data_IF_168919147532
#
_entry.id   IF_168919147532
#
_cell.length_a   1.000
_cell.length_b   1.000
_cell.length_c   1.000
_cell.angle_alpha   90.00
_cell.angle_beta   90.00
_cell.angle_gamma   90.00
#
_symmetry.space_group_name_H-M   'P 1'
#
loop_
_entity.id
_entity.type
_entity.pdbx_description
1 polymer ?
#
# COMPACT_ATOMS: atom_id res chain seq x y z
N UNK A 1 -15.72 -28.10 32.39
CA UNK A 1 -15.74 -27.90 30.49
C UNK A 1 -14.61 -27.52 30.18
N UNK A 2 -13.74 -27.67 29.98
CA UNK A 2 -12.12 -27.57 29.60
C UNK A 2 -12.44 -27.05 27.96
N UNK A 3 -12.19 -25.42 28.19
CA UNK A 3 -11.58 -25.61 26.86
C UNK A 3 -10.44 -25.79 26.36
N UNK A 4 -10.48 -26.51 25.57
CA UNK A 4 -9.57 -27.06 24.63
C UNK A 4 -8.44 -26.35 23.70
N UNK A 5 -7.77 -25.86 24.46
CA UNK A 5 -6.58 -24.93 23.83
C UNK A 5 -6.07 -25.15 22.21
N UNK A 6 -6.90 -24.88 21.26
CA UNK A 6 -6.75 -25.31 19.94
C UNK A 6 -5.02 -24.99 19.73
N UNK A 7 -4.00 -25.66 19.37
CA UNK A 7 -2.99 -25.32 19.20
C UNK A 7 -2.27 -24.43 18.04
N UNK A 8 -1.74 -23.59 18.48
CA UNK A 8 -1.40 -22.54 17.45
C UNK A 8 -1.28 -23.02 15.46
N UNK A 9 -0.72 -24.40 15.68
CA UNK A 9 -0.33 -24.35 13.96
C UNK A 9 -1.76 -24.52 13.67
N UNK A 10 -3.17 -24.99 14.53
CA UNK A 10 -4.56 -25.70 13.63
C UNK A 10 -5.03 -24.38 13.70
N UNK A 11 -4.72 -23.62 14.40
CA UNK A 11 -4.89 -21.85 14.53
C UNK A 11 -4.96 -21.49 13.15
N UNK A 12 -3.53 -21.35 12.98
CA UNK A 12 -2.92 -20.57 11.96
C UNK A 12 -3.50 -21.34 10.45
N UNK A 13 -3.63 -22.79 10.20
CA UNK A 13 -4.40 -23.32 9.39
C UNK A 13 -5.52 -22.92 9.04
N UNK A 14 -6.39 -23.07 10.06
CA UNK A 14 -8.23 -22.09 9.66
C UNK A 14 -7.99 -20.83 9.77
N UNK A 15 -7.08 -20.27 10.28
CA UNK A 15 -6.98 -18.40 9.58
C UNK A 15 -6.55 -18.35 8.08
N UNK A 16 -5.96 -19.79 7.84
CA UNK A 16 -5.10 -19.21 6.59
C UNK A 16 -5.89 -19.92 5.44
N UNK A 17 -7.43 -20.99 5.46
CA UNK A 17 -8.59 -21.49 4.60
C UNK A 17 -9.38 -20.46 4.76
N UNK A 18 -9.92 -20.04 5.99
CA UNK A 18 -10.93 -18.57 6.04
C UNK A 18 -10.48 -17.43 5.13
N UNK A 19 -8.91 -17.28 5.09
CA UNK A 19 -8.77 -16.30 4.34
C UNK A 19 -8.97 -16.83 2.67
N UNK A 20 -8.43 -18.08 2.14
CA UNK A 20 -8.46 -18.29 1.19
C UNK A 20 -10.15 -18.14 0.71
N UNK A 21 -10.92 -18.71 1.34
CA UNK A 21 -12.69 -18.87 0.90
C UNK A 21 -12.62 -17.06 1.03
N UNK A 22 -12.67 -16.05 1.73
CA UNK A 22 -12.83 -14.91 2.12
C UNK A 22 -12.46 -13.90 1.00
N UNK A 23 -11.03 -14.38 -0.03
CA UNK A 23 -10.80 -13.94 -0.96
C UNK A 23 -11.05 -14.21 -2.07
N UNK A 24 -11.59 -15.46 -2.19
CA UNK A 24 -12.35 -16.24 -3.36
C UNK A 24 -13.99 -15.13 -3.20
N UNK A 25 -14.70 -15.35 -2.40
CA UNK A 25 -16.04 -14.70 -2.19
C UNK A 25 -15.65 -13.37 -2.53
N UNK A 26 -14.27 -12.30 -2.07
CA UNK A 26 -14.54 -10.71 -2.40
C UNK A 26 -14.16 -11.11 -3.99
N UNK A 27 -13.29 -12.07 -4.84
CA UNK A 27 -13.31 -11.82 -6.25
C UNK A 27 -14.50 -12.44 -7.02
N UNK A 28 -15.40 -12.48 -6.16
CA UNK A 28 -16.43 -13.40 -7.00
C UNK A 28 -18.14 -12.20 -6.86
N UNK A 29 -17.85 -11.10 -5.86
CA UNK A 29 -18.79 -10.08 -5.55
C UNK A 29 -19.28 -9.40 -6.60
N UNK A 30 -20.21 -9.44 -7.15
CA UNK A 30 -20.76 -8.47 -8.18
C UNK A 30 -20.29 -7.11 -8.06
N UNK A 31 -19.86 -6.93 -9.39
CA UNK A 31 -19.41 -5.37 -9.19
C UNK A 31 -20.64 -4.50 -9.16
N UNK A 32 -20.36 -3.44 -8.17
CA UNK A 32 -21.27 -2.05 -8.47
C UNK A 32 -19.98 -1.66 -9.40
N UNK A 33 -21.50 -1.70 -10.78
CA UNK A 33 -21.20 -0.83 -11.96
C UNK A 33 -20.06 0.05 -11.70
N UNK A 34 -18.56 0.14 -12.38
CA UNK A 34 -17.57 1.05 -12.28
C UNK A 34 -17.54 1.18 -10.73
N UNK A 35 -16.64 0.54 -10.29
CA UNK A 35 -15.96 1.76 -8.99
C UNK A 35 -14.59 2.29 -10.25
N UNK A 36 -14.54 3.06 -11.17
CA UNK A 36 -13.89 4.05 -11.50
C UNK A 36 -12.98 4.59 -10.15
N UNK A 37 -11.79 4.11 -10.22
CA UNK A 37 -11.11 5.09 -9.25
C UNK A 37 -11.37 6.72 -9.41
N UNK A 38 -11.85 7.35 -8.14
CA UNK A 38 -12.29 9.23 -8.16
C UNK A 38 -10.99 9.45 -8.41
N UNK A 39 -9.95 9.10 -8.24
CA UNK A 39 -8.23 9.31 -8.85
C UNK A 39 -7.58 8.47 -9.40
N UNK A 40 -6.66 8.44 -10.60
CA UNK A 40 -5.55 7.47 -10.80
C UNK A 40 -4.70 7.31 -9.98
N UNK A 41 -4.27 8.31 -8.93
CA UNK A 41 -3.45 7.74 -7.69
C UNK A 41 -4.24 7.43 -6.59
N UNK A 42 -3.53 6.07 -6.01
CA UNK A 42 -3.65 5.25 -5.02
C UNK A 42 -2.33 5.27 -4.14
N UNK A 43 -2.31 6.07 -2.60
CA UNK A 43 -1.44 5.31 -2.02
C UNK A 43 -1.79 4.17 -1.48
N UNK A 44 -1.12 3.10 -1.28
CA UNK A 44 -1.65 2.01 -0.30
C UNK A 44 -0.55 1.18 0.89
N UNK A 45 -1.37 0.71 2.01
CA UNK A 45 -0.31 0.56 3.37
C UNK A 45 -0.69 -0.33 3.93
N UNK A 46 0.32 -0.93 3.64
CA UNK A 46 0.47 -2.49 4.62
C UNK A 46 -0.28 -2.47 6.46
N UNK A 47 -1.58 -2.62 6.62
CA UNK A 47 -1.76 -2.21 8.31
C UNK A 47 -2.17 -3.74 9.19
N UNK A 48 -1.38 -4.81 8.47
CA UNK A 48 -1.22 -6.17 8.90
C UNK A 48 0.08 -6.93 8.86
N UNK A 49 0.35 -8.06 9.65
CA UNK A 49 1.62 -9.14 9.57
C UNK A 49 0.66 -10.06 8.97
N UNK A 50 1.92 -11.25 8.50
CA UNK A 50 1.43 -11.76 7.29
C UNK A 50 1.08 -13.34 8.39
N UNK A 51 1.25 -13.86 9.19
CA UNK A 51 1.13 -15.02 10.37
C UNK A 51 -0.12 -15.87 9.85
N UNK A 52 -1.28 -15.03 9.53
CA UNK A 52 -2.63 -15.47 9.11
C UNK A 52 -3.07 -15.07 8.33
N UNK A 53 -1.89 -15.61 6.94
CA UNK A 53 -2.32 -15.10 5.17
C UNK A 53 -2.05 -16.27 4.43
N UNK A 54 -3.34 -16.46 3.52
CA UNK A 54 -2.76 -17.37 2.49
C UNK A 54 -2.12 -17.13 1.44
N UNK A 55 -0.78 -17.85 1.30
CA UNK A 55 0.26 -18.15 0.51
C UNK A 55 -0.29 -17.50 -0.69
N UNK A 56 -1.39 -17.20 -1.34
CA UNK A 56 -1.74 -16.68 -2.81
C UNK A 56 -2.00 -14.78 -2.47
N UNK A 57 -2.71 -15.04 -1.19
CA UNK A 57 -2.80 -13.41 -0.51
C UNK A 57 -0.99 -12.70 -0.46
N UNK A 58 -0.35 -14.01 0.04
CA UNK A 58 1.00 -13.23 0.66
C UNK A 58 1.77 -12.85 -0.93
N UNK A 59 1.66 -13.72 -2.34
CA UNK A 59 1.90 -13.44 -3.56
C UNK A 59 1.65 -12.06 -3.87
N UNK A 60 0.89 -11.90 -4.11
CA UNK A 60 -0.41 -10.16 -4.10
C UNK A 60 0.75 -9.28 -3.43
N UNK A 61 0.08 -9.50 -1.87
CA UNK A 61 1.32 -8.20 -0.88
C UNK A 61 2.63 -7.95 -1.93
N UNK A 62 3.32 -9.36 -1.93
CA UNK A 62 4.94 -8.87 -2.50
C UNK A 62 4.86 -8.42 -3.66
N UNK A 63 3.47 -8.39 -4.52
CA UNK A 63 4.61 -8.31 -6.06
C UNK A 63 3.57 -6.69 -6.03
N UNK A 64 3.21 -6.12 -4.75
CA UNK A 64 2.78 -4.88 -4.58
C UNK A 64 3.95 -4.32 -3.88
N UNK A 65 4.93 -4.96 -3.56
CA UNK A 65 5.83 -3.93 -2.64
C UNK A 65 5.76 -4.15 -0.97
N UNK A 66 4.72 -4.21 -0.64
CA UNK A 66 3.80 -4.94 0.83
C UNK A 66 4.33 -5.62 1.61
N UNK A 67 5.77 -5.92 1.35
CA UNK A 67 6.08 -7.05 2.56
C UNK A 67 6.02 -7.03 3.79
N UNK A 68 5.95 -5.92 4.20
CA UNK A 68 6.34 -5.85 5.92
C UNK A 68 4.75 -4.76 6.36
N UNK A 69 4.56 -5.07 7.44
CA UNK A 69 3.64 -3.89 8.15
C UNK A 69 4.34 -2.42 8.14
N UNK A 70 3.45 -1.73 8.07
CA UNK A 70 3.18 0.14 8.04
C UNK A 70 4.45 0.21 6.22
N UNK A 71 4.33 -0.82 5.69
CA UNK A 71 4.98 0.01 4.30
C UNK A 71 3.73 0.28 3.47
N UNK A 72 4.45 1.60 2.98
CA UNK A 72 3.30 2.54 2.21
C UNK A 72 4.07 2.37 1.04
N UNK A 73 2.88 2.26 -0.57
CA UNK A 73 3.73 2.71 -1.47
C UNK A 73 2.97 3.07 -2.34
N UNK A 74 3.05 4.20 -3.34
CA UNK A 74 2.37 4.47 -4.40
C UNK A 74 2.03 3.68 -5.45
N UNK A 75 0.87 3.46 -6.14
CA UNK A 75 -0.28 2.55 -6.94
C UNK A 75 -0.95 3.24 -8.29
N UNK A 76 -0.89 2.96 -9.65
CA UNK A 76 -1.83 3.75 -10.40
C UNK A 76 -2.66 2.97 -9.90
N UNK A 77 -4.33 3.89 -10.29
CA UNK A 77 -4.98 3.18 -10.17
C UNK A 77 -5.38 2.33 -11.38
N UNK A 78 -5.90 1.58 -11.44
CA UNK A 78 -6.94 0.59 -12.75
C UNK A 78 -7.60 -0.62 -12.45
N UNK A 79 -8.61 -0.83 -13.26
CA UNK A 79 -9.31 -2.17 -13.16
C UNK A 79 -8.81 -3.08 -12.65
N UNK A 80 -7.78 -3.83 -13.21
CA UNK A 80 -7.04 -4.88 -12.71
C UNK A 80 -5.93 -4.64 -10.92
N UNK A 81 -5.65 -3.46 -11.31
CA UNK A 81 -5.05 -3.07 -9.52
C UNK A 81 -6.18 -3.25 -8.51
N UNK A 82 -7.66 -2.09 -9.01
CA UNK A 82 -8.58 -2.35 -8.32
C UNK A 82 -9.09 -4.04 -7.60
N UNK A 83 -8.86 -4.75 -8.44
CA UNK A 83 -9.28 -6.00 -8.62
C UNK A 83 -8.45 -7.07 -7.29
N UNK A 84 -7.19 -6.51 -7.57
CA UNK A 84 -6.22 -7.39 -6.82
C UNK A 84 -6.02 -6.66 -5.41
N UNK A 85 -6.44 -5.06 -4.93
CA UNK A 85 -6.32 -4.66 -4.11
C UNK A 85 -7.85 -5.19 -2.65
N UNK A 86 -8.73 -5.56 -4.30
CA UNK A 86 -9.95 -6.30 -3.28
C UNK A 86 -9.95 -7.63 -2.62
N UNK A 87 -8.65 -8.05 -4.01
CA UNK A 87 -8.90 -9.54 -3.01
C UNK A 87 -7.82 -9.46 -1.94
N UNK A 88 -6.60 -8.50 -1.42
CA UNK A 88 -6.49 -8.31 -0.39
C UNK A 88 -6.55 -7.24 0.53
N UNK A 89 -7.96 -6.78 0.69
CA UNK A 89 -8.24 -6.14 1.07
C UNK A 89 -8.45 -5.44 2.68
N UNK A 90 -8.41 -6.64 3.66
CA UNK A 90 -8.36 -7.05 5.02
C UNK A 90 -6.77 -6.70 5.40
N UNK A 91 -5.90 -6.80 4.50
CA UNK A 91 -4.39 -6.01 5.35
C UNK A 91 -4.08 -5.22 4.63
N UNK A 92 -4.76 -4.43 3.56
CA UNK A 92 -4.31 -3.17 3.50
C UNK A 92 -5.42 -2.24 3.34
N UNK A 93 -4.80 -0.61 3.85
CA UNK A 93 -5.78 0.40 3.49
C UNK A 93 -5.02 1.55 2.58
N UNK A 94 -5.88 1.88 1.76
CA UNK A 94 -5.53 2.85 0.95
C UNK A 94 -6.38 4.19 0.47
N UNK A 95 -5.97 4.67 -0.22
CA UNK A 95 -6.95 6.25 -0.64
C UNK A 95 -6.07 6.67 -1.70
N UNK A 96 -6.81 7.88 -1.82
CA UNK A 96 -6.25 9.01 -3.05
C UNK A 96 -5.26 10.07 -1.81
N UNK A 97 -4.51 10.19 -2.17
CA UNK A 97 -3.41 11.13 -1.74
C UNK A 97 -3.59 12.08 -2.20
N UNK A 98 -3.87 13.83 -1.14
CA UNK A 98 -3.60 14.87 -2.09
C UNK A 98 -1.89 15.15 -2.08
N UNK A 99 -1.87 16.58 -2.98
CA UNK A 99 -0.02 16.78 -3.22
C UNK A 99 0.59 17.50 -2.01
N UNK A 100 0.13 17.84 -0.90
CA UNK A 100 0.34 18.03 0.66
C UNK A 100 1.24 16.17 0.99
N UNK A 101 0.66 15.40 1.26
CA UNK A 101 0.67 13.77 1.62
C UNK A 101 1.50 13.42 0.66
N UNK A 102 1.35 13.72 -0.68
CA UNK A 102 2.62 12.97 -1.33
C UNK A 102 4.10 13.79 -1.19
N UNK A 103 4.05 15.20 -1.18
CA UNK A 103 5.41 16.04 -0.70
C UNK A 103 5.44 15.53 0.77
N UNK A 104 5.07 15.23 1.48
CA UNK A 104 5.34 14.75 3.10
C UNK A 104 6.07 13.97 3.04
N UNK A 105 5.55 12.98 2.15
CA UNK A 105 5.99 11.28 2.13
C UNK A 105 7.60 11.43 1.35
N UNK A 106 7.59 12.16 0.21
CA UNK A 106 8.65 12.07 -0.73
C UNK A 106 9.91 12.68 0.37
N UNK A 107 9.50 14.01 0.83
CA UNK A 107 10.61 14.67 1.24
C UNK A 107 11.52 14.30 2.93
N UNK A 108 10.15 13.35 3.93
CA UNK A 108 10.79 13.06 5.07
C UNK A 108 11.78 11.15 5.00
N UNK A 109 11.01 10.72 3.95
CA UNK A 109 11.33 9.24 4.22
C UNK A 109 11.81 8.65 2.64
N UNK A 110 12.88 9.72 2.08
CA UNK A 110 13.71 9.93 0.68
C UNK A 110 14.38 8.88 0.66
N UNK A 111 14.59 7.46 0.96
CA UNK A 111 15.08 6.46 0.57
C UNK A 111 15.08 6.03 -0.90
N UNK A 112 16.03 5.79 -1.70
CA UNK A 112 15.78 5.31 -3.28
C UNK A 112 16.55 4.56 -3.35
N UNK A 113 16.62 3.42 -4.22
CA UNK A 113 17.09 2.29 -4.48
C UNK A 113 18.09 2.92 -6.17
N UNK A 114 19.20 2.75 -5.52
CA UNK A 114 20.23 2.31 -6.63
C UNK A 114 21.01 1.42 -6.78
N UNK A 115 20.46 0.91 -7.84
CA UNK A 115 21.26 -0.61 -7.88
C UNK A 115 20.29 -1.65 -6.92
N UNK A 116 21.62 -2.17 -6.03
CA UNK A 116 21.05 -3.38 -5.12
C UNK A 116 21.19 -2.21 -3.55
N UNK A 117 21.55 -1.39 -3.32
CA UNK A 117 21.56 -0.24 -2.18
C UNK A 117 20.81 0.61 -2.18
N UNK A 118 20.32 0.96 -0.85
CA UNK A 118 19.20 2.09 -0.22
C UNK A 118 19.69 3.12 0.51
N UNK A 119 20.18 4.24 -0.88
CA UNK A 119 20.44 5.28 -0.12
C UNK A 119 19.61 6.59 -0.18
N UNK A 120 19.73 7.34 0.97
CA UNK A 120 18.80 8.56 1.74
C UNK A 120 19.28 9.75 0.25
N UNK A 121 17.96 10.30 -0.18
CA UNK A 121 18.03 10.90 -1.75
C UNK A 121 18.61 12.64 -1.41
N UNK A 122 19.49 12.80 -0.21
CA UNK A 122 20.48 13.35 -0.31
C UNK A 122 21.05 14.69 -1.57
N UNK A 123 21.35 13.82 -2.54
CA UNK A 123 22.06 14.56 -4.02
C UNK A 123 21.66 14.63 -4.68
N UNK A 124 21.05 15.59 -5.88
CA UNK A 124 20.14 15.57 -6.60
C UNK A 124 21.11 14.98 -7.73
N UNK A 125 22.47 14.66 -7.79
CA UNK A 125 23.41 14.01 -8.85
C UNK A 125 22.76 12.43 -8.70
N UNK A 126 22.26 11.88 -8.21
CA UNK A 126 21.64 10.65 -8.00
C UNK A 126 20.28 10.54 -8.38
N UNK A 127 19.67 11.73 -8.48
CA UNK A 127 18.67 11.72 -9.01
C UNK A 127 18.67 11.84 -10.74
N UNK A 128 19.69 12.91 -11.23
CA UNK A 128 19.49 13.05 -12.74
C UNK A 128 20.25 11.60 -13.13
N UNK A 129 21.21 11.50 -12.60
CA UNK A 129 21.70 9.73 -12.75
C UNK A 129 20.92 8.38 -13.47
N UNK A 130 19.75 8.41 -12.39
CA UNK A 130 19.22 7.21 -12.41
C UNK A 130 17.49 7.47 -13.48
N UNK A 131 17.26 9.49 -12.98
CA UNK A 131 15.92 9.39 -14.13
C UNK A 131 16.13 10.33 -15.04
N UNK A 132 16.94 11.26 -15.41
CA UNK A 132 17.46 12.53 -15.62
C UNK A 132 16.93 11.80 -17.38
N UNK A 133 17.45 10.75 -17.89
CA UNK A 133 16.73 10.24 -19.29
C UNK A 133 15.45 10.40 -19.36
N UNK A 134 14.44 10.74 -18.41
CA UNK A 134 13.20 11.36 -17.79
C UNK A 134 12.60 12.51 -17.83
N UNK A 135 13.84 13.84 -17.96
CA UNK A 135 13.81 14.79 -17.68
C UNK A 135 13.20 15.28 -16.05
N UNK A 136 13.37 13.95 -14.95
CA UNK A 136 13.62 14.21 -13.97
C UNK A 136 14.83 14.22 -13.28
N UNK A 137 14.78 15.74 -12.31
CA UNK A 137 16.16 16.37 -12.12
C UNK A 137 16.38 16.81 -10.75
N UNK A 138 15.21 17.02 -10.06
CA UNK A 138 14.82 17.54 -8.53
C UNK A 138 13.89 16.60 -8.15
N UNK A 139 13.31 16.87 -6.97
CA UNK A 139 12.13 16.07 -6.11
C UNK A 139 11.02 16.53 -6.28
N UNK A 140 11.15 17.95 -6.89
CA UNK A 140 9.77 19.09 -6.92
C UNK A 140 9.06 17.85 -8.61
N UNK A 141 9.92 17.58 -9.15
CA UNK A 141 9.79 16.25 -10.63
C UNK A 141 9.48 15.45 -10.26
N UNK A 142 9.57 14.61 -8.90
CA UNK A 142 9.26 12.91 -8.97
C UNK A 142 7.89 13.64 -8.37
N UNK A 143 7.45 14.65 -7.03
CA UNK A 143 6.17 15.03 -6.75
C UNK A 143 5.67 15.38 -7.99
N UNK A 144 5.86 15.99 -9.19
CA UNK A 144 4.72 16.29 -9.76
C UNK A 144 4.14 15.15 -10.78
N UNK A 145 5.47 14.21 -11.13
CA UNK A 145 5.10 13.02 -11.75
C UNK A 145 4.05 11.76 -10.94
N UNK A 146 4.49 12.60 -10.02
CA UNK A 146 3.72 11.01 -8.79
C UNK A 146 2.40 11.37 -9.08
N UNK A 147 2.16 12.91 -8.72
CA UNK A 147 0.90 13.47 -8.74
C UNK A 147 0.07 13.41 -9.89
N UNK A 148 0.77 13.68 -11.37
CA UNK A 148 -0.04 13.41 -12.17
C UNK A 148 0.10 12.01 -12.85
N UNK A 149 0.52 11.22 -12.03
CA UNK A 149 0.76 9.89 -12.35
C UNK A 149 1.14 9.63 -13.95
N UNK A 150 2.12 10.64 -14.80
CA UNK A 150 3.00 11.11 -15.40
C UNK A 150 3.27 9.20 -16.28
N UNK A 151 4.10 10.01 -17.63
CA UNK A 151 4.57 8.64 -18.69
C UNK A 151 5.75 7.76 -17.74
N UNK A 152 6.26 8.27 -16.96
CA UNK A 152 7.60 7.77 -16.27
C UNK A 152 7.68 7.74 -14.50
N UNK A 153 5.98 7.19 -14.22
CA UNK A 153 5.47 7.13 -12.88
C UNK A 153 5.91 5.68 -12.43
N UNK A 154 6.36 4.52 -13.26
CA UNK A 154 6.66 3.42 -13.16
C UNK A 154 8.69 3.44 -12.40
N UNK A 155 8.98 4.39 -13.54
CA UNK A 155 10.40 4.26 -13.39
C UNK A 155 10.68 4.89 -11.61
N UNK A 156 9.84 6.28 -11.25
CA UNK A 156 10.36 7.09 -10.31
C UNK A 156 9.62 6.29 -9.25
N UNK A 157 8.21 5.63 -9.30
CA UNK A 157 7.87 4.46 -8.05
C UNK A 157 8.72 3.27 -8.33
N UNK A 158 9.74 2.65 -9.10
CA UNK A 158 10.47 1.85 -8.62
C UNK A 158 12.03 2.18 -7.82
N UNK A 159 11.88 3.54 -8.85
CA UNK A 159 13.61 4.40 -7.73
C UNK A 159 13.29 4.50 -6.29
N UNK A 160 11.84 4.98 -6.33
CA UNK A 160 11.57 5.03 -4.71
C UNK A 160 11.36 3.77 -3.87
N UNK A 161 11.67 3.66 -3.08
CA UNK A 161 11.76 2.84 -1.87
C UNK A 161 10.47 2.43 -1.54
N UNK A 162 9.71 1.50 -1.09
CA UNK A 162 8.48 1.60 -0.17
C UNK A 162 8.74 2.59 1.06
N UNK A 163 7.69 3.13 1.26
CA UNK A 163 8.08 4.04 2.06
C UNK A 163 7.79 3.47 4.28
N UNK A 164 9.12 3.32 4.89
CA UNK A 164 8.15 2.94 5.85
C UNK A 164 7.69 3.88 6.88
N UNK A 165 6.31 3.48 7.12
CA UNK A 165 5.79 4.67 8.32
C UNK A 165 5.93 4.29 9.41
N UNK A 166 5.50 5.35 10.51
CA UNK A 166 5.76 5.11 12.08
C UNK A 166 4.51 3.99 12.45
N UNK A 167 4.49 3.90 13.99
CA UNK A 167 3.68 2.99 14.36
C UNK A 167 2.18 3.95 14.36
N UNK A 168 0.72 2.95 13.72
CA UNK A 168 -0.18 3.38 13.70
C UNK A 168 -0.85 2.60 14.95
N UNK A 169 -0.93 2.12 15.70
CA UNK A 169 -1.37 1.29 17.01
C UNK A 169 -2.21 2.58 17.27
N UNK A 170 -1.95 3.61 17.64
CA UNK A 170 -3.12 4.67 18.27
C UNK A 170 -4.60 4.99 17.30
N UNK A 171 -4.07 4.90 16.30
CA UNK A 171 -5.03 4.89 15.01
C UNK A 171 -5.71 3.55 14.43
N UNK A 172 -5.13 2.57 14.04
CA UNK A 172 -6.08 1.39 13.92
C UNK A 172 -6.38 0.64 14.70
N UNK A 173 -7.54 0.35 14.96
CA UNK A 173 -8.16 -0.10 15.88
C UNK A 173 -8.33 -1.92 15.35
N UNK A 174 -7.36 -2.20 15.17
CA UNK A 174 -7.39 -3.18 14.92
C UNK A 174 -8.34 -4.38 13.96
N UNK A 175 -9.15 -4.22 13.28
CA UNK A 175 -9.86 -4.37 12.64
C UNK A 175 -10.00 -5.06 11.35
N UNK A 176 -10.56 -5.83 11.03
CA UNK A 176 -10.39 -7.01 9.59
C UNK A 176 -11.30 -6.36 8.94
N UNK A 177 -12.22 -5.50 9.11
CA UNK A 177 -13.59 -4.55 8.62
C UNK A 177 -13.19 -3.72 7.72
N UNK A 178 -14.01 -3.31 6.46
CA UNK A 178 -13.68 -2.01 5.62
C UNK A 178 -13.94 -1.21 6.76
N UNK A 179 -13.24 -0.01 6.12
CA UNK A 179 -13.36 1.11 6.66
C UNK A 179 -14.48 1.52 6.26
N UNK A 180 -15.50 1.40 5.47
CA UNK A 180 -16.97 2.02 5.96
C UNK A 180 -18.01 1.22 6.59
N UNK A 181 -17.26 0.04 7.05
CA UNK A 181 -18.63 -0.44 7.94
C UNK A 181 -17.49 -0.47 9.58
N UNK A 182 -16.79 0.28 9.89
CA UNK A 182 -16.08 0.84 10.98
C UNK A 182 -15.16 -0.05 10.73
N UNK A 183 -13.95 -0.45 10.42
CA UNK A 183 -12.95 -0.81 10.34
C UNK A 183 -11.68 -0.29 10.12
N UNK A 184 -10.57 -0.72 9.63
CA UNK A 184 -9.30 -0.24 9.28
C UNK A 184 -8.90 -0.71 8.06
N UNK A 185 -9.65 -1.20 7.01
CA UNK A 185 -8.85 -1.49 5.84
C UNK A 185 -9.75 -1.40 4.56
N UNK A 186 -9.23 -1.89 3.62
CA UNK A 186 -9.60 -1.18 2.63
C UNK A 186 -10.23 0.53 2.42
N UNK A 187 -10.49 0.70 1.00
CA UNK A 187 -10.78 2.51 0.59
C UNK A 187 -11.11 3.46 1.91
N UNK A 188 -10.39 4.13 2.33
CA UNK A 188 -10.42 5.81 2.98
C UNK A 188 -10.56 6.68 2.16
N UNK A 189 -10.76 6.55 0.90
CA UNK A 189 -11.26 7.72 -0.46
C UNK A 189 -9.95 9.02 0.25
N UNK A 190 -10.44 9.70 0.40
CA UNK A 190 -9.90 11.56 0.94
C UNK A 190 -9.23 11.24 2.27
N UNK A 191 -9.87 10.43 3.68
CA UNK A 191 -9.70 10.17 4.38
C UNK A 191 -8.07 9.46 4.88
N UNK A 192 -7.35 8.89 3.82
CA UNK A 192 -6.03 8.54 3.57
C UNK A 192 -5.07 9.76 4.20
N UNK A 193 -5.59 10.96 4.14
CA UNK A 193 -4.60 12.13 3.96
C UNK A 193 -4.38 12.41 5.49
N UNK A 194 -5.53 12.19 6.35
CA UNK A 194 -5.73 12.60 7.98
C UNK A 194 -4.61 11.42 8.44
N UNK A 195 -5.39 10.24 8.12
CA UNK A 195 -4.23 8.88 8.30
C UNK A 195 -2.59 9.05 8.24
N UNK A 196 -2.78 9.69 6.88
CA UNK A 196 -0.91 9.55 6.83
C UNK A 196 -0.21 10.78 7.21
N UNK A 197 -0.84 12.13 7.38
CA UNK A 197 -0.31 12.95 8.21
C UNK A 197 -0.14 12.63 10.20
N UNK A 198 -0.73 11.27 10.61
CA UNK A 198 -0.39 10.76 11.82
C UNK A 198 0.28 10.06 11.90
N UNK A 199 1.36 9.68 10.64
CA UNK A 199 1.80 7.99 10.61
C UNK A 199 3.08 8.69 10.19
N UNK A 200 3.18 9.39 9.02
CA UNK A 200 4.44 10.24 8.60
C UNK A 200 5.19 11.06 9.31
#
# INVERSE_FOLDING_TARGET
>A
MDTEEVAPAVQNYISEELDLVQMKSRGKRIRPASVMPDSNLLFVISIRGKNDMHPKTRKILYSLRLGKIRIGVFVKASAGMMEMLQKVEPYVTYGYPNVKSVKDLIYKKDVVRVGKERIPLTDNNIMEQELGKHNIICIEDIVNEIVAVGLHFKSVTSFLCPFVLNNPEKELQGKKRRFVDGGDSGNRKNQINEFISKIN
#
